data_IF_873170117383
#
_entry.id   IF_873170117383
#
_cell.length_a   1.000
_cell.length_b   1.000
_cell.length_c   1.000
_cell.angle_alpha   90.00
_cell.angle_beta   90.00
_cell.angle_gamma   90.00
#
_symmetry.space_group_name_H-M   'P 1'
#
loop_
_entity.id
_entity.type
_entity.pdbx_description
1 polymer ?
#
# COMPACT_ATOMS: atom_id res chain seq x y z
N UNK A 1 -0.15 11.34 -20.68
CA UNK A 1 -1.01 12.47 -21.64
C UNK A 1 -0.91 13.59 -20.68
N UNK A 2 -0.25 15.19 -21.55
CA UNK A 2 -0.80 16.32 -20.64
C UNK A 2 -2.25 16.72 -20.95
N UNK A 3 -2.95 16.43 -21.99
CA UNK A 3 -4.07 16.63 -22.12
C UNK A 3 -4.66 18.31 -22.23
N UNK A 4 -5.57 18.55 -22.00
CA UNK A 4 -6.36 19.91 -22.03
C UNK A 4 -5.71 21.20 -20.89
N UNK A 5 -4.97 20.13 -19.66
CA UNK A 5 -5.07 21.65 -18.66
C UNK A 5 -3.20 22.47 -18.49
N UNK A 6 -4.06 23.12 -18.00
CA UNK A 6 -2.80 24.60 -17.68
C UNK A 6 -1.68 24.07 -16.69
N UNK A 7 -2.04 23.08 -15.76
CA UNK A 7 -1.29 22.29 -15.69
C UNK A 7 -1.39 20.81 -14.71
N UNK A 8 0.33 20.62 -14.83
CA UNK A 8 0.48 19.05 -14.59
C UNK A 8 1.66 18.81 -13.68
N UNK A 9 1.41 17.66 -12.83
CA UNK A 9 2.40 17.36 -12.33
C UNK A 9 3.42 16.20 -13.27
N UNK A 10 4.68 16.63 -13.77
CA UNK A 10 5.50 15.47 -14.11
C UNK A 10 6.33 14.13 -13.04
N UNK A 11 6.43 13.25 -13.08
CA UNK A 11 6.85 12.03 -12.30
C UNK A 11 8.11 11.73 -13.01
N UNK A 12 9.26 11.76 -12.46
CA UNK A 12 10.25 11.30 -12.75
C UNK A 12 10.85 10.21 -12.02
N UNK A 13 10.63 8.57 -13.25
CA UNK A 13 11.00 7.47 -12.39
C UNK A 13 12.28 7.11 -12.14
N UNK A 14 13.20 7.69 -13.20
CA UNK A 14 14.37 7.66 -13.07
C UNK A 14 14.84 7.95 -11.79
N UNK A 15 14.05 9.33 -11.25
CA UNK A 15 14.87 9.63 -10.10
C UNK A 15 14.40 9.34 -8.65
N UNK A 16 12.86 8.32 -8.64
CA UNK A 16 12.62 7.09 -7.60
C UNK A 16 13.60 6.06 -7.38
N UNK A 17 13.64 5.59 -8.91
CA UNK A 17 14.90 4.20 -8.52
C UNK A 17 16.29 4.83 -8.01
N UNK A 18 16.60 5.99 -8.42
CA UNK A 18 17.62 6.57 -7.95
C UNK A 18 17.76 6.92 -6.62
N UNK A 19 16.39 7.65 -5.62
CA UNK A 19 16.78 7.23 -4.31
C UNK A 19 16.40 6.51 -3.64
N UNK A 20 15.82 5.20 -4.22
CA UNK A 20 15.74 3.59 -3.57
C UNK A 20 16.35 3.14 -3.39
N UNK A 21 17.39 3.15 -4.66
CA UNK A 21 19.02 2.35 -4.66
C UNK A 21 19.53 2.86 -3.82
N UNK A 22 19.82 4.56 -3.45
CA UNK A 22 20.27 5.34 -2.65
C UNK A 22 19.84 4.61 -1.00
N UNK A 23 18.93 4.16 -0.68
CA UNK A 23 18.60 3.70 0.65
C UNK A 23 18.66 2.55 0.79
N UNK A 24 18.57 2.06 -0.23
CA UNK A 24 18.89 0.13 -0.35
C UNK A 24 20.38 0.08 0.21
N UNK A 25 21.41 1.39 -0.57
CA UNK A 25 22.71 1.47 -0.11
C UNK A 25 23.33 1.59 1.83
N UNK A 26 22.49 2.47 2.02
CA UNK A 26 22.53 2.92 3.31
C UNK A 26 22.02 2.28 4.71
N UNK A 27 21.43 0.94 4.25
CA UNK A 27 20.55 0.00 5.14
C UNK A 27 21.22 -1.19 4.75
N UNK A 28 21.08 -1.74 5.69
CA UNK A 28 21.83 -3.48 6.12
C UNK A 28 20.63 -4.21 4.65
N UNK A 29 21.42 -5.17 4.25
CA UNK A 29 20.65 -5.94 2.87
C UNK A 29 19.30 -6.75 3.54
N UNK A 30 19.55 -6.65 4.89
CA UNK A 30 18.19 -8.17 5.35
C UNK A 30 17.24 -6.55 5.85
N UNK A 31 17.36 -5.05 5.56
CA UNK A 31 15.97 -4.19 6.03
C UNK A 31 15.52 -4.12 4.52
N UNK A 32 14.21 -4.18 4.84
CA UNK A 32 13.24 -4.39 3.87
C UNK A 32 12.92 -2.80 4.00
N UNK A 33 12.61 -2.29 3.21
CA UNK A 33 12.19 -0.78 2.45
C UNK A 33 10.64 -0.96 2.51
N UNK A 34 9.46 -0.55 2.79
CA UNK A 34 8.02 -0.06 3.06
C UNK A 34 7.67 0.99 2.57
N UNK A 35 7.36 1.35 1.78
CA UNK A 35 7.36 2.57 0.60
C UNK A 35 5.55 3.15 1.53
N UNK A 36 5.89 4.16 2.16
CA UNK A 36 4.25 4.70 2.29
C UNK A 36 3.44 5.65 1.07
N UNK A 37 2.41 4.89 0.49
CA UNK A 37 1.89 5.20 -0.47
C UNK A 37 0.58 5.96 -0.85
N UNK A 38 -0.16 6.31 0.77
CA UNK A 38 -1.53 7.10 1.37
C UNK A 38 -1.65 8.08 0.63
N UNK A 39 -2.64 8.82 0.44
CA UNK A 39 -3.45 9.66 -0.07
C UNK A 39 -2.45 9.98 -1.89
N UNK A 40 -2.90 9.10 -2.57
CA UNK A 40 -2.29 8.77 -3.73
C UNK A 40 -1.17 9.29 -4.09
N UNK A 41 -0.19 8.57 -3.27
CA UNK A 41 0.90 8.59 -3.16
C UNK A 41 1.54 10.29 -2.99
N UNK A 42 0.74 11.29 -2.31
CA UNK A 42 0.68 12.24 -1.79
C UNK A 42 0.09 13.26 -3.83
N UNK A 43 -0.18 12.66 -4.48
CA UNK A 43 -0.48 12.90 -5.41
C UNK A 43 0.39 12.52 -7.00
N UNK A 44 1.31 11.67 -6.61
CA UNK A 44 2.52 11.25 -7.57
C UNK A 44 1.67 9.80 -8.26
N UNK A 45 0.51 9.34 -7.51
CA UNK A 45 0.12 8.47 -8.38
C UNK A 45 0.30 7.05 -7.29
N UNK A 46 -0.61 6.06 -7.06
CA UNK A 46 0.07 4.88 -6.19
C UNK A 46 -0.01 4.48 -6.94
N UNK A 47 -0.99 3.78 -7.48
CA UNK A 47 -0.63 2.70 -8.29
C UNK A 47 0.21 2.64 -9.74
N UNK A 48 0.60 3.50 -9.93
CA UNK A 48 1.62 3.90 -11.61
C UNK A 48 3.47 3.89 -10.31
N UNK A 49 3.58 4.43 -8.87
CA UNK A 49 4.13 4.06 -8.22
C UNK A 49 4.31 2.87 -7.51
N UNK A 50 3.37 2.13 -7.55
CA UNK A 50 3.89 0.86 -6.65
C UNK A 50 3.97 -0.31 -7.54
N UNK A 51 3.53 -0.12 -8.91
CA UNK A 51 3.69 -1.12 -10.27
C UNK A 51 5.44 -0.96 -10.22
N UNK A 52 5.51 0.62 -10.43
CA UNK A 52 7.26 0.67 -11.09
C UNK A 52 8.27 0.41 -9.33
N UNK A 53 7.89 -0.13 -8.36
CA UNK A 53 8.44 -0.25 -7.11
C UNK A 53 8.77 -1.87 -6.75
N UNK A 54 7.51 -2.44 -7.83
CA UNK A 54 7.94 -3.72 -8.04
C UNK A 54 8.60 -4.22 -8.65
N UNK A 55 8.99 -3.65 -9.95
CA UNK A 55 9.56 -4.26 -10.30
C UNK A 55 11.16 -3.70 -9.67
N UNK A 56 11.51 -3.11 -8.70
CA UNK A 56 12.61 -2.75 -8.09
C UNK A 56 13.03 -3.35 -7.34
N UNK A 57 12.01 -4.97 -6.74
CA UNK A 57 12.08 -5.51 -5.67
C UNK A 57 11.47 -4.81 -4.88
N UNK A 58 10.94 -4.05 -4.46
CA UNK A 58 9.80 -3.82 -3.36
C UNK A 58 8.65 -4.40 -3.14
N UNK A 59 8.48 -5.07 -2.17
CA UNK A 59 7.30 -6.75 -1.86
C UNK A 59 6.52 -5.89 -0.79
N UNK A 60 6.22 -4.86 -0.31
CA UNK A 60 5.74 -4.05 0.89
C UNK A 60 4.99 -2.87 0.61
N UNK A 61 3.92 -2.53 0.69
CA UNK A 61 3.35 -0.56 0.62
C UNK A 61 2.75 -0.82 1.87
N UNK A 62 2.64 0.36 2.39
CA UNK A 62 1.61 1.17 3.64
C UNK A 62 1.00 2.54 2.68
N UNK A 63 -0.54 2.28 3.30
CA UNK A 63 -1.73 3.25 3.11
C UNK A 63 -2.31 3.94 3.64
N UNK A 64 -3.42 4.08 4.14
CA UNK A 64 -3.76 4.90 5.69
C UNK A 64 -5.15 3.84 6.06
N UNK A 65 -5.77 4.09 4.54
CA UNK A 65 -7.74 2.87 4.80
C UNK A 65 -7.22 2.13 4.09
N UNK A 66 -8.40 1.19 4.35
CA UNK A 66 -8.81 0.37 3.16
C UNK A 66 -9.19 0.72 1.90
N UNK A 67 -9.82 1.79 1.82
CA UNK A 67 -10.04 2.26 0.63
C UNK A 67 -9.10 2.40 -0.49
N UNK A 68 -8.10 2.54 -0.16
CA UNK A 68 -6.47 2.88 -0.74
C UNK A 68 -5.86 1.56 -0.85
N UNK A 69 -6.08 0.59 -0.11
CA UNK A 69 -5.61 -0.84 -0.17
C UNK A 69 -6.39 -1.15 -1.31
N UNK A 70 -7.68 -1.49 -1.28
CA UNK A 70 -8.28 -2.21 -2.36
C UNK A 70 -8.19 -1.87 -3.37
N UNK A 71 -7.79 -0.29 -4.07
CA UNK A 71 -7.70 0.24 -4.67
C UNK A 71 -6.26 -0.04 -5.92
N UNK A 72 -5.23 -0.53 -4.86
CA UNK A 72 -3.96 -1.26 -5.21
C UNK A 72 -4.51 -2.73 -5.76
N UNK A 73 -5.15 -3.32 -4.60
CA UNK A 73 -5.57 -5.12 -4.78
C UNK A 73 -6.08 -4.91 -6.82
N UNK A 74 -7.32 -4.09 -7.14
CA UNK A 74 -7.85 -3.88 -8.09
C UNK A 74 -6.76 -3.96 -9.39
N UNK A 75 -6.09 -2.66 -8.71
CA UNK A 75 -4.88 -2.64 -10.14
C UNK A 75 -3.77 -3.61 -10.14
N UNK A 76 -4.00 -4.94 -9.42
CA UNK A 76 -3.03 -6.21 -9.51
C UNK A 76 -1.91 -5.65 -8.60
N UNK A 77 -1.78 -5.13 -7.84
CA UNK A 77 -0.55 -5.51 -6.55
C UNK A 77 -1.13 -6.00 -5.60
N UNK A 78 0.19 -7.30 -5.33
CA UNK A 78 -0.34 -8.28 -4.87
C UNK A 78 0.55 -8.35 -3.50
N UNK A 79 1.43 -7.44 -3.59
CA UNK A 79 2.39 -7.57 -2.71
C UNK A 79 1.55 -7.25 -1.30
N UNK A 80 2.37 -7.17 -0.03
CA UNK A 80 1.47 -6.76 1.36
C UNK A 80 1.39 -5.88 1.13
N UNK A 81 0.27 -5.43 2.06
CA UNK A 81 -0.17 -3.36 2.10
C UNK A 81 -0.77 -3.82 3.49
N UNK A 82 0.04 -2.61 4.24
CA UNK A 82 -0.24 -2.50 5.81
C UNK A 82 -1.15 -0.94 5.44
N UNK A 83 -2.55 -1.15 6.00
CA UNK A 83 -2.92 0.52 6.82
C UNK A 83 -2.82 0.72 8.10
N UNK A 84 -2.42 1.62 7.73
CA UNK A 84 -1.87 2.33 9.38
C UNK A 84 -2.83 2.93 10.09
N UNK A 85 -4.31 3.15 9.66
CA UNK A 85 -5.31 3.92 10.59
C UNK A 85 -6.69 3.11 10.72
N UNK A 86 -6.93 3.64 12.03
CA UNK A 86 -7.91 2.37 12.34
C UNK A 86 -8.89 1.82 11.20
N UNK A 87 -9.46 0.54 11.20
CA UNK A 87 -10.06 -0.23 10.80
C UNK A 87 -11.43 -0.41 11.12
N UNK A 88 -12.07 0.23 10.70
CA UNK A 88 -13.81 0.64 10.82
C UNK A 88 -14.25 -0.93 10.63
N UNK A 89 -15.52 -1.38 11.17
CA UNK A 89 -16.06 -2.72 11.60
C UNK A 89 -16.44 -2.64 10.31
N UNK A 90 -17.53 -2.23 9.21
CA UNK A 90 -18.03 -2.80 7.79
C UNK A 90 -16.65 -3.05 6.95
N UNK A 91 -15.13 -2.66 7.37
CA UNK A 91 -14.28 -2.62 6.08
C UNK A 91 -13.69 -4.45 6.56
N UNK A 92 -14.41 -4.98 8.01
CA UNK A 92 -13.51 -6.57 8.11
C UNK A 92 -13.51 -7.46 7.07
N UNK A 93 -14.47 -7.92 6.37
CA UNK A 93 -14.63 -8.83 5.56
C UNK A 93 -13.62 -8.28 4.32
N UNK A 94 -13.60 -7.07 3.65
CA UNK A 94 -12.67 -6.54 2.64
C UNK A 94 -11.09 -7.13 3.03
N UNK A 95 -11.09 -6.61 4.24
CA UNK A 95 -9.41 -7.25 5.29
C UNK A 95 -9.32 -8.64 4.86
N UNK A 96 -10.32 -9.49 4.76
CA UNK A 96 -9.74 -10.59 4.60
C UNK A 96 -9.59 -10.72 3.24
N UNK A 97 -10.76 -10.56 2.64
CA UNK A 97 -10.69 -10.55 1.29
C UNK A 97 -9.40 -10.27 0.37
N UNK A 98 -9.17 -9.29 0.43
CA UNK A 98 -8.07 -8.63 -0.37
C UNK A 98 -6.78 -9.14 0.21
N UNK A 99 -6.61 -9.63 1.55
CA UNK A 99 -5.24 -10.13 2.47
C UNK A 99 -4.76 -9.16 2.36
N UNK A 100 -5.42 -8.04 3.36
CA UNK A 100 -4.42 -6.79 3.82
C UNK A 100 -4.16 -7.34 4.62
N UNK A 101 -3.41 -6.31 5.80
CA UNK A 101 -2.63 -6.32 6.62
C UNK A 101 -2.88 -4.78 8.04
N UNK A 102 -3.87 -4.83 8.65
CA UNK A 102 -4.13 -3.92 9.51
C UNK A 102 -3.38 -3.54 10.63
N UNK A 103 -3.30 -2.54 11.30
CA UNK A 103 -3.18 -1.97 12.23
C UNK A 103 -3.86 -2.24 13.53
N UNK A 104 -3.59 -3.02 14.56
CA UNK A 104 -4.85 -3.23 15.21
C UNK A 104 -4.33 -2.16 16.94
N UNK A 105 -5.57 -1.40 17.10
CA UNK A 105 -5.69 -0.54 18.41
C UNK A 105 -6.22 -1.12 19.56
N UNK A 106 -7.45 -2.15 19.79
CA UNK A 106 -7.75 -2.66 20.48
C UNK A 106 -7.93 -3.99 20.35
N UNK A 107 -7.88 -4.72 21.33
CA UNK A 107 -8.58 -6.55 21.88
C UNK A 107 -10.04 -6.76 20.93
N UNK A 108 -11.09 -6.11 21.12
CA UNK A 108 -11.96 -6.07 20.54
C UNK A 108 -11.99 -6.19 18.70
N UNK A 109 -11.39 -5.13 18.34
CA UNK A 109 -10.98 -4.85 16.84
C UNK A 109 -10.16 -6.71 16.65
N UNK A 110 -9.40 -7.01 17.33
CA UNK A 110 -8.70 -8.11 17.23
C UNK A 110 -9.14 -9.06 16.69
N UNK A 111 -10.10 -9.31 17.94
CA UNK A 111 -11.34 -10.79 17.98
C UNK A 111 -12.44 -10.78 17.12
N UNK A 112 -12.59 -9.25 16.95
CA UNK A 112 -13.65 -9.28 15.42
C UNK A 112 -12.85 -9.75 13.97
N UNK A 113 -11.89 -8.96 13.89
CA UNK A 113 -11.16 -9.68 13.16
C UNK A 113 -10.79 -10.70 12.63
N UNK A 114 -10.03 -11.61 13.87
CA UNK A 114 -10.11 -13.09 14.09
C UNK A 114 -11.56 -13.86 13.59
N UNK A 115 -12.49 -13.30 13.78
CA UNK A 115 -13.92 -14.28 14.15
C UNK A 115 -14.20 -13.79 12.51
N UNK A 116 -13.77 -13.05 11.96
CA UNK A 116 -13.98 -12.46 10.74
C UNK A 116 -13.30 -13.88 9.60
N UNK A 117 -12.25 -13.89 9.98
CA UNK A 117 -11.23 -14.86 8.89
C UNK A 117 -11.67 -16.08 9.39
N UNK A 118 -11.86 -16.53 10.44
CA UNK A 118 -12.18 -18.47 10.84
C UNK A 118 -13.18 -18.40 10.39
N UNK A 119 -14.61 -17.23 9.93
CA UNK A 119 -15.87 -17.46 9.34
C UNK A 119 -15.75 -17.23 7.54
N UNK A 120 -15.45 -16.27 7.27
CA UNK A 120 -15.17 -15.84 5.48
C UNK A 120 -13.90 -16.58 5.24
N UNK A 121 -13.16 -17.18 5.22
CA UNK A 121 -11.95 -17.43 4.72
C UNK A 121 -12.11 -19.11 4.12
N UNK A 122 -12.01 -19.33 2.68
CA UNK A 122 -11.63 -20.88 2.82
C UNK A 122 -11.24 -22.00 3.34
#
# INVERSE_FOLDING_TARGET
MKGNRAAWLEINLNNLEYNINSIKKAISPETKIMPVIKADAYGHGAVALAKFMEGLGIDRFVVSVASEAMELRKAGIEEDILMLNYLEDNYLEEVVKYNLTSAIFSYDKAKKLSDCLLYTSP
#
